data_IF_695979642658
#
_entry.id   IF_695979642658
#
_cell.length_a   1.000
_cell.length_b   1.000
_cell.length_c   1.000
_cell.angle_alpha   90.00
_cell.angle_beta   90.00
_cell.angle_gamma   90.00
#
_symmetry.space_group_name_H-M   'P 1'
#
loop_
_entity.id
_entity.type
_entity.pdbx_description
1 polymer ?
#
# COMPACT_ATOMS: atom_id res chain seq x y z
N UNK A 1 3.89 -0.68 -8.07
CA UNK A 1 2.52 -1.08 -7.71
C UNK A 1 1.98 -1.75 -8.65
N UNK A 2 2.01 -3.37 -8.17
CA UNK A 2 1.43 -4.22 -9.41
C UNK A 2 -0.21 -4.70 -8.88
N UNK A 3 -1.08 -4.60 -9.58
CA UNK A 3 -2.56 -4.73 -9.92
C UNK A 3 -3.06 -6.80 -9.42
N UNK A 4 -2.10 -7.15 -10.42
CA UNK A 4 -2.29 -8.55 -10.33
C UNK A 4 -0.76 -9.16 -10.71
N UNK A 5 -1.06 -10.56 -10.46
CA UNK A 5 0.29 -11.72 -11.05
C UNK A 5 -0.13 -12.41 -12.36
N UNK A 6 0.64 -12.48 -13.77
CA UNK A 6 0.81 -13.30 -14.45
C UNK A 6 1.27 -14.30 -14.03
N UNK A 7 1.31 -15.56 -15.06
CA UNK A 7 2.62 -16.99 -14.72
C UNK A 7 2.32 -17.17 -16.27
N UNK A 8 3.55 -17.50 -15.97
CA UNK A 8 4.13 -18.51 -17.39
C UNK A 8 5.00 -19.96 -17.31
N UNK A 9 4.16 -20.66 -17.17
CA UNK A 9 5.03 -22.48 -17.14
C UNK A 9 5.07 -22.82 -18.43
N UNK A 10 6.61 -23.24 -17.82
CA UNK A 10 7.62 -24.02 -19.16
C UNK A 10 7.87 -25.17 -18.81
N UNK A 11 7.56 -26.69 -19.54
CA UNK A 11 7.81 -27.63 -19.25
C UNK A 11 8.69 -28.46 -20.39
N UNK A 12 9.84 -28.83 -20.53
CA UNK A 12 11.22 -29.02 -21.07
C UNK A 12 11.39 -30.91 -21.17
N UNK A 13 10.81 -31.10 -21.95
CA UNK A 13 11.42 -32.53 -22.21
C UNK A 13 12.24 -32.90 -23.36
N UNK A 14 13.09 -34.32 -23.01
CA UNK A 14 13.56 -34.59 -24.78
C UNK A 14 14.80 -34.05 -23.90
N UNK A 15 15.21 -33.92 -23.11
CA UNK A 15 16.75 -33.14 -22.90
C UNK A 15 17.88 -34.53 -23.17
N UNK A 16 18.69 -35.03 -24.21
CA UNK A 16 19.62 -35.95 -23.70
C UNK A 16 20.72 -35.54 -23.42
N UNK A 17 21.67 -36.15 -22.80
CA UNK A 17 22.92 -35.96 -22.75
C UNK A 17 23.63 -37.48 -23.07
N UNK A 18 24.82 -38.03 -23.53
CA UNK A 18 24.89 -39.08 -22.99
C UNK A 18 25.26 -40.40 -21.92
N UNK A 19 24.38 -40.94 -21.47
CA UNK A 19 24.48 -41.64 -20.16
C UNK A 19 23.60 -41.29 -18.98
N UNK A 20 22.47 -40.15 -19.36
CA UNK A 20 21.87 -39.30 -18.08
C UNK A 20 20.92 -39.57 -18.78
N UNK A 21 19.68 -39.74 -17.88
CA UNK A 21 18.01 -39.62 -18.27
C UNK A 21 17.86 -38.29 -17.51
N UNK A 22 17.41 -37.48 -18.43
CA UNK A 22 16.58 -36.10 -17.51
C UNK A 22 15.02 -36.81 -17.22
N UNK A 23 14.55 -36.39 -16.04
CA UNK A 23 13.50 -36.08 -15.73
C UNK A 23 13.29 -34.85 -16.49
N UNK A 24 11.83 -34.84 -16.64
CA UNK A 24 10.93 -33.45 -17.61
C UNK A 24 11.61 -31.62 -16.39
N UNK A 25 12.07 -31.03 -17.37
CA UNK A 25 12.12 -29.87 -16.53
C UNK A 25 11.55 -28.80 -16.39
N UNK A 26 11.00 -28.80 -15.24
CA UNK A 26 9.99 -27.49 -15.09
C UNK A 26 10.44 -26.16 -14.82
N UNK A 27 10.26 -24.98 -15.21
CA UNK A 27 10.02 -23.92 -15.26
C UNK A 27 9.01 -22.41 -15.04
N UNK A 28 9.28 -22.01 -13.98
CA UNK A 28 7.89 -20.86 -13.69
C UNK A 28 8.41 -19.60 -13.15
N UNK A 29 7.79 -18.85 -14.56
CA UNK A 29 7.71 -17.56 -14.52
C UNK A 29 7.02 -16.68 -14.03
N UNK A 30 6.94 -15.61 -13.19
CA UNK A 30 5.93 -14.67 -12.36
C UNK A 30 6.08 -13.44 -12.68
N UNK A 31 5.19 -13.04 -13.56
CA UNK A 31 5.31 -11.41 -14.04
C UNK A 31 4.38 -10.40 -13.48
N UNK A 32 4.63 -9.37 -12.96
CA UNK A 32 3.93 -8.30 -12.59
C UNK A 32 2.64 -7.56 -13.42
N UNK A 33 1.58 -7.66 -13.58
CA UNK A 33 0.55 -7.01 -14.26
C UNK A 33 -0.17 -5.42 -14.02
N UNK A 34 0.19 -4.76 -14.37
CA UNK A 34 -0.93 -3.29 -14.12
C UNK A 34 -1.10 -2.87 -15.56
N UNK A 35 -2.40 -2.25 -15.03
CA UNK A 35 -3.32 -1.66 -16.04
C UNK A 35 -2.26 -0.49 -16.65
N UNK A 36 -2.60 0.24 -17.92
CA UNK A 36 -2.35 0.99 -18.54
C UNK A 36 -2.80 2.56 -18.10
N UNK A 37 -3.41 2.85 -17.59
CA UNK A 37 -4.09 3.84 -16.95
C UNK A 37 -4.23 3.79 -15.56
N UNK A 38 -4.02 4.99 -14.61
CA UNK A 38 -4.27 5.08 -13.05
C UNK A 38 -5.42 4.51 -12.22
N UNK A 39 -5.76 4.04 -11.26
CA UNK A 39 -6.69 3.57 -11.02
C UNK A 39 -7.34 5.07 -10.69
N UNK A 40 -9.43 5.44 -11.06
CA UNK A 40 -10.19 6.09 -10.79
C UNK A 40 -10.90 6.51 -9.50
N UNK A 41 -11.11 7.54 -8.76
CA UNK A 41 -11.82 7.58 -7.31
C UNK A 41 -13.08 7.91 -7.72
N UNK A 42 -14.21 7.44 -6.81
CA UNK A 42 -15.44 8.93 -7.09
C UNK A 42 -15.97 8.47 -5.43
N UNK A 43 -16.39 9.71 -4.96
CA UNK A 43 -16.30 10.37 -3.93
C UNK A 43 -18.31 11.07 -3.99
N UNK A 44 -18.92 10.76 -3.31
CA UNK A 44 -19.94 11.05 -2.76
C UNK A 44 -20.27 10.93 -1.22
N UNK A 45 -21.49 12.24 -0.84
CA UNK A 45 -21.33 12.37 0.75
C UNK A 45 -22.51 12.76 0.78
N UNK A 46 -23.27 12.81 1.66
CA UNK A 46 -24.59 13.81 2.15
C UNK A 46 -25.11 13.13 3.36
N UNK A 47 -25.60 14.58 4.11
CA UNK A 47 -26.35 14.60 5.48
C UNK A 47 -27.46 14.37 5.18
N UNK A 48 -28.35 13.18 5.58
CA UNK A 48 -29.32 12.91 5.89
C UNK A 48 -30.17 13.39 7.09
N UNK A 49 -31.70 14.25 6.78
CA UNK A 49 -32.28 14.46 8.18
C UNK A 49 -33.31 13.44 8.39
N UNK A 50 -33.59 12.91 9.30
CA UNK A 50 -34.84 11.53 9.70
C UNK A 50 -36.01 11.54 8.50
N UNK A 51 -36.37 10.66 7.98
CA UNK A 51 -37.38 10.29 6.93
C UNK A 51 -36.63 10.72 5.40
N UNK A 52 -35.22 11.36 4.74
CA UNK A 52 -34.49 11.33 3.63
C UNK A 52 -33.74 10.31 3.29
N UNK A 53 -34.24 10.22 1.95
CA UNK A 53 -33.58 9.20 1.50
C UNK A 53 -32.07 9.79 0.52
N UNK A 54 -31.20 8.73 0.55
CA UNK A 54 -30.03 8.88 -0.46
C UNK A 54 -30.12 8.45 -1.59
N UNK A 55 -29.54 8.43 -2.69
CA UNK A 55 -29.33 7.79 -3.92
C UNK A 55 -28.17 7.77 -4.35
N UNK A 56 -27.29 6.95 -4.44
CA UNK A 56 -26.13 6.53 -5.35
C UNK A 56 -26.30 7.59 -6.52
N UNK A 57 -25.82 8.58 -7.28
CA UNK A 57 -25.91 9.64 -8.47
C UNK A 57 -25.77 8.37 -9.50
N UNK A 58 -26.73 8.62 -10.98
CA UNK A 58 -26.69 7.90 -11.97
C UNK A 58 -25.27 8.04 -13.02
N UNK A 59 -24.74 7.01 -13.19
CA UNK A 59 -22.99 7.10 -13.28
C UNK A 59 -21.93 6.86 -13.06
N UNK A 60 -22.16 6.92 -11.34
CA UNK A 60 -21.16 6.58 -10.38
C UNK A 60 -19.90 5.91 -10.99
N UNK A 61 -20.47 4.77 -11.61
CA UNK A 61 -19.99 3.37 -11.66
C UNK A 61 -19.74 3.53 -13.29
N UNK A 62 -20.07 4.52 -14.29
CA UNK A 62 -19.64 4.71 -15.89
C UNK A 62 -18.27 4.84 -15.71
N UNK A 63 -17.80 4.14 -16.78
CA UNK A 63 -16.21 4.06 -17.42
C UNK A 63 -15.47 3.40 -16.58
N UNK A 64 -15.92 2.11 -15.12
CA UNK A 64 -15.30 1.18 -14.49
C UNK A 64 -15.21 -0.15 -15.10
N UNK A 65 -14.29 -0.91 -15.14
CA UNK A 65 -14.07 -1.86 -15.43
C UNK A 65 -15.25 -2.91 -14.26
N UNK A 66 -16.22 -3.63 -14.47
CA UNK A 66 -16.59 -4.81 -13.48
C UNK A 66 -15.79 -5.21 -12.24
N UNK A 67 -14.74 -6.09 -12.84
CA UNK A 67 -13.39 -6.84 -12.21
C UNK A 67 -12.89 -6.09 -11.44
N UNK A 68 -12.68 -4.30 -11.74
CA UNK A 68 -11.83 -3.96 -10.86
C UNK A 68 -12.47 -3.45 -10.13
N UNK A 69 -13.91 -2.55 -10.06
CA UNK A 69 -14.66 -2.07 -9.13
C UNK A 69 -14.96 -2.29 -7.83
N UNK A 70 -14.54 -1.33 -6.88
CA UNK A 70 -14.71 -1.64 -5.29
C UNK A 70 -15.08 0.03 -4.84
N UNK A 71 -16.30 -0.75 -3.88
CA UNK A 71 -17.06 0.67 -3.32
C UNK A 71 -16.43 0.08 -1.68
N UNK A 72 -17.37 1.55 -1.16
CA UNK A 72 -17.05 1.90 0.18
C UNK A 72 -17.53 2.79 0.70
N UNK A 73 -18.94 2.00 1.56
CA UNK A 73 -20.09 3.22 2.14
C UNK A 73 -19.95 3.56 3.75
N UNK A 74 -20.09 4.47 3.65
CA UNK A 74 -19.70 4.84 5.61
C UNK A 74 -20.84 5.52 6.52
N UNK A 75 -21.66 5.18 7.48
CA UNK A 75 -22.73 5.39 8.02
C UNK A 75 -22.27 6.09 9.22
N UNK A 76 -22.62 7.17 9.47
CA UNK A 76 -22.15 7.65 11.01
C UNK A 76 -23.19 8.32 11.14
N UNK A 77 -23.43 8.90 12.70
CA UNK A 77 -24.55 9.95 13.13
C UNK A 77 -23.63 11.50 14.08
N UNK A 78 -22.52 11.05 13.35
CA UNK A 78 -21.52 12.36 13.33
C UNK A 78 -20.43 12.54 12.32
N UNK A 79 -20.30 13.69 12.01
CA UNK A 79 -19.28 14.02 10.84
C UNK A 79 -18.13 12.83 11.06
N UNK A 80 -18.36 11.73 9.61
CA UNK A 80 -17.18 10.86 9.53
C UNK A 80 -16.50 11.16 9.27
N UNK A 81 -15.27 10.52 9.46
CA UNK A 81 -13.64 10.71 8.82
C UNK A 81 -13.79 9.60 8.28
N UNK A 82 -13.89 9.32 7.09
CA UNK A 82 -13.06 7.89 6.01
C UNK A 82 -12.19 7.68 6.51
N UNK A 83 -11.64 7.26 7.53
CA UNK A 83 -10.15 6.47 7.72
C UNK A 83 -9.47 5.22 6.65
N UNK A 84 -10.50 4.46 6.76
CA UNK A 84 -9.94 3.13 5.91
C UNK A 84 -9.64 3.30 3.92
N UNK A 85 -10.80 4.69 3.38
CA UNK A 85 -9.88 5.61 2.70
C UNK A 85 -8.42 5.74 3.04
N UNK A 86 -8.08 6.66 4.15
CA UNK A 86 -6.68 7.46 4.09
C UNK A 86 -5.61 6.04 4.22
N UNK A 87 -5.89 5.34 4.95
CA UNK A 87 -5.07 3.80 5.29
C UNK A 87 -4.82 2.76 4.06
N UNK A 88 -5.84 3.27 3.12
CA UNK A 88 -5.71 2.41 1.88
C UNK A 88 -4.69 3.41 0.41
N UNK A 89 -4.74 4.57 1.11
CA UNK A 89 -4.40 5.41 0.01
C UNK A 89 -2.63 5.65 0.17
N UNK A 90 -2.29 5.66 1.25
CA UNK A 90 -1.42 5.42 2.16
C UNK A 90 -0.35 3.86 2.10
N UNK A 91 -1.14 2.86 2.58
CA UNK A 91 -0.42 1.56 1.55
C UNK A 91 -0.33 1.45 0.23
N UNK A 92 -1.19 1.91 -0.70
CA UNK A 92 -1.31 2.04 -2.30
C UNK A 92 0.11 3.29 -2.91
N UNK A 93 0.73 3.76 -1.83
CA UNK A 93 2.12 4.96 -2.70
C UNK A 93 2.67 3.96 -2.73
N UNK A 94 3.56 4.03 -4.29
CA UNK A 94 4.50 3.51 -4.48
C UNK A 94 5.98 4.31 -4.59
N UNK A 95 6.12 5.51 -4.14
CA UNK A 95 7.18 5.73 -4.17
C UNK A 95 7.67 5.76 -2.74
N UNK A 96 9.22 6.20 -2.72
CA UNK A 96 9.80 5.76 -1.49
C UNK A 96 10.74 6.86 -0.76
N UNK A 97 10.19 8.46 -1.01
CA UNK A 97 10.62 9.18 -0.50
C UNK A 97 10.22 9.08 0.59
N UNK A 98 11.52 9.70 2.03
CA UNK A 98 11.42 10.24 2.87
C UNK A 98 10.24 10.29 3.67
N UNK A 99 9.49 11.74 3.12
CA UNK A 99 7.93 12.12 3.84
C UNK A 99 7.02 10.97 3.30
N UNK A 100 6.64 10.36 2.17
CA UNK A 100 6.05 9.14 2.70
C UNK A 100 5.88 7.90 3.08
N UNK A 101 7.59 7.53 2.79
CA UNK A 101 8.00 6.32 3.86
C UNK A 101 7.27 6.72 5.36
N UNK A 102 7.56 7.59 6.11
CA UNK A 102 7.17 8.22 7.36
C UNK A 102 5.47 7.95 7.30
N UNK A 103 5.16 9.17 6.50
CA UNK A 103 3.84 8.92 5.87
C UNK A 103 2.67 7.38 5.94
N UNK A 104 3.39 6.85 5.01
CA UNK A 104 2.61 5.08 5.09
C UNK A 104 3.13 4.32 6.03
N UNK A 105 4.10 4.93 7.21
CA UNK A 105 4.44 3.97 8.31
C UNK A 105 3.10 4.57 9.32
N UNK A 106 2.82 5.50 9.56
CA UNK A 106 2.30 5.84 10.39
C UNK A 106 1.01 5.32 10.90
N UNK A 107 0.28 4.75 9.31
CA UNK A 107 -0.90 4.50 10.12
C UNK A 107 -0.90 2.68 11.00
N UNK A 108 0.16 2.16 10.38
CA UNK A 108 1.18 0.82 11.22
C UNK A 108 0.90 1.31 12.58
N UNK A 109 1.96 2.19 12.89
CA UNK A 109 1.86 2.16 14.41
C UNK A 109 0.71 2.46 14.98
N UNK A 110 -0.26 3.32 14.75
CA UNK A 110 -1.79 3.74 15.27
C UNK A 110 -2.55 2.39 15.04
N UNK A 111 -2.41 1.66 14.49
CA UNK A 111 -3.42 0.61 14.02
C UNK A 111 -2.78 -0.84 14.45
N UNK A 112 -3.96 -1.65 14.34
CA UNK A 112 -3.61 -3.53 14.91
C UNK A 112 -4.37 -4.21 13.84
N UNK A 113 -4.18 -5.38 13.95
CA UNK A 113 -4.73 -6.37 12.70
C UNK A 113 -7.15 -6.78 13.21
N UNK A 114 -7.05 -6.35 14.44
CA UNK A 114 -8.51 -6.51 14.62
C UNK A 114 -9.27 -4.77 14.31
N UNK A 115 -8.05 -3.80 14.77
CA UNK A 115 -8.88 -2.52 13.94
C UNK A 115 -8.70 -2.35 12.45
N UNK A 116 -8.15 -2.68 11.60
CA UNK A 116 -8.15 -2.75 10.35
C UNK A 116 -9.50 -3.91 9.92
N UNK A 117 -9.35 -4.77 10.81
CA UNK A 117 -10.46 -5.85 10.39
C UNK A 117 -12.02 -5.42 10.68
N UNK A 118 -11.69 -4.40 11.57
CA UNK A 118 -13.08 -3.73 11.82
C UNK A 118 -13.91 -2.76 11.02
N UNK A 119 -13.13 -2.15 10.49
CA UNK A 119 -12.84 -1.53 9.08
C UNK A 119 -13.04 -1.95 7.96
N UNK A 120 -12.92 -2.97 7.96
CA UNK A 120 -13.13 -3.72 6.19
C UNK A 120 -11.88 -3.95 5.64
N UNK A 121 -10.66 -3.82 6.33
CA UNK A 121 -9.43 -3.43 5.23
C UNK A 121 -8.79 -4.83 5.65
N UNK A 122 -8.45 -5.68 4.90
CA UNK A 122 -7.71 -6.66 4.04
C UNK A 122 -6.16 -6.03 4.93
N UNK A 123 -5.54 -6.38 6.04
CA UNK A 123 -4.27 -6.08 6.92
C UNK A 123 -3.20 -7.27 6.60
N UNK A 124 -2.29 -7.21 6.77
CA UNK A 124 -1.19 -8.17 7.13
C UNK A 124 -1.56 -8.41 8.92
N UNK A 125 -0.69 -9.27 9.33
CA UNK A 125 -0.61 -9.75 10.55
C UNK A 125 0.12 -8.87 11.77
N UNK A 126 -0.34 -8.49 12.78
CA UNK A 126 0.26 -7.87 13.48
C UNK A 126 2.07 -8.39 13.64
N UNK A 127 2.48 -9.16 13.14
CA UNK A 127 3.80 -9.38 13.15
C UNK A 127 4.36 -8.83 11.91
N UNK A 128 3.63 -9.20 11.58
CA UNK A 128 4.29 -9.23 9.85
C UNK A 128 4.28 -7.28 9.32
N UNK A 129 2.82 -6.82 10.21
CA UNK A 129 3.45 -4.93 10.34
C UNK A 129 4.37 -4.45 10.91
N UNK A 130 4.74 -5.17 12.21
CA UNK A 130 5.68 -4.78 13.00
C UNK A 130 7.11 -4.96 12.08
N UNK A 131 7.42 -5.97 11.62
CA UNK A 131 8.76 -6.65 10.20
C UNK A 131 8.76 -5.31 9.68
N UNK A 132 7.50 -4.77 9.29
CA UNK A 132 7.32 -4.18 7.91
C UNK A 132 7.66 -2.20 8.22
N UNK A 133 7.56 -2.31 10.17
CA UNK A 133 7.86 -0.83 10.35
C UNK A 133 9.24 -0.57 10.71
N UNK A 134 9.90 -2.06 11.19
CA UNK A 134 11.39 -2.05 11.23
C UNK A 134 12.28 -1.64 10.15
N UNK A 135 11.50 -2.29 8.86
CA UNK A 135 12.21 -2.01 7.34
C UNK A 135 11.96 -0.77 7.42
N UNK A 136 10.87 0.05 7.68
CA UNK A 136 10.64 1.23 7.62
C UNK A 136 11.43 2.16 7.94
N UNK A 137 11.98 2.01 8.96
CA UNK A 137 12.78 2.78 9.78
C UNK A 137 13.98 2.56 9.61
N UNK A 138 14.65 1.42 9.41
CA UNK A 138 15.97 1.68 8.37
C UNK A 138 15.88 2.00 6.85
N UNK A 139 15.10 2.12 6.67
CA UNK A 139 14.98 3.20 5.23
C UNK A 139 15.12 4.63 5.60
N UNK A 140 14.44 5.10 6.37
CA UNK A 140 14.61 6.55 6.86
C UNK A 140 15.91 6.61 7.52
N UNK A 141 16.76 5.98 8.50
CA UNK A 141 18.12 6.20 8.95
C UNK A 141 18.89 6.04 7.05
N UNK A 142 18.81 5.11 6.04
CA UNK A 142 19.52 5.32 4.90
C UNK A 142 19.46 6.82 4.76
N UNK A 143 18.24 7.63 4.82
CA UNK A 143 18.20 8.67 4.05
C UNK A 143 18.72 10.27 5.38
N UNK A 144 19.11 9.42 6.39
CA UNK A 144 19.79 10.20 7.17
C UNK A 144 21.11 10.28 6.97
N UNK A 145 21.59 12.20 6.57
CA UNK A 145 22.61 12.77 6.45
C UNK A 145 23.93 12.35 7.70
N UNK A 146 25.26 13.10 7.55
CA UNK A 146 26.05 12.74 8.57
C UNK A 146 25.76 13.70 9.15
N UNK A 147 25.54 14.85 8.69
CA UNK A 147 25.21 16.23 9.86
C UNK A 147 23.95 15.89 10.69
N UNK A 148 23.50 14.60 11.12
CA UNK A 148 22.21 14.48 11.88
C UNK A 148 20.67 14.32 10.54
N UNK A 149 20.54 15.87 9.94
CA UNK A 149 19.50 15.99 9.73
C UNK A 149 19.10 14.80 8.44
N UNK A 150 18.25 14.61 7.57
CA UNK A 150 17.37 14.26 7.07
C UNK A 150 17.04 14.59 5.66
N UNK A 151 17.61 14.05 4.55
CA UNK A 151 16.90 14.38 3.13
C UNK A 151 15.95 13.14 2.24
N UNK A 152 15.42 13.92 1.06
CA UNK A 152 14.20 13.50 0.41
C UNK A 152 14.37 11.79 -0.25
N UNK A 153 15.94 11.55 -0.28
CA UNK A 153 15.53 10.41 -1.25
C UNK A 153 17.14 9.33 -1.13
N UNK A 154 17.91 10.12 -0.57
CA UNK A 154 19.57 9.25 0.32
C UNK A 154 20.16 10.61 1.32
N UNK A 155 21.13 10.36 0.92
CA UNK A 155 21.95 10.78 2.45
C UNK A 155 22.73 11.93 1.44
N UNK A 156 22.90 12.50 0.54
CA UNK A 156 23.84 12.91 -0.52
C UNK A 156 22.89 14.24 -1.06
N UNK A 157 21.48 14.16 -0.69
CA UNK A 157 20.31 15.18 -1.00
C UNK A 157 20.51 16.26 -0.20
N UNK A 158 20.58 17.59 -0.97
CA UNK A 158 19.67 18.43 0.08
C UNK A 158 18.94 17.99 1.81
N UNK A 159 19.25 18.34 2.55
CA UNK A 159 18.32 18.84 3.76
C UNK A 159 17.58 19.28 3.54
N UNK A 160 16.28 18.62 4.19
CA UNK A 160 14.91 19.09 4.53
C UNK A 160 14.11 19.00 5.73
N UNK A 161 14.21 20.74 6.25
CA UNK A 161 13.67 20.91 7.17
C UNK A 161 12.44 19.92 7.80
N UNK A 162 11.74 20.19 7.05
CA UNK A 162 10.18 19.66 6.67
C UNK A 162 10.63 17.98 6.59
N UNK A 163 11.31 17.62 6.39
CA UNK A 163 11.65 15.90 6.70
C UNK A 163 11.95 15.55 8.52
N UNK A 164 13.01 16.51 8.55
CA UNK A 164 13.52 16.26 9.69
C UNK A 164 12.83 16.57 11.24
N UNK A 165 11.69 17.42 10.30
CA UNK A 165 10.45 17.19 11.80
C UNK A 165 9.69 16.14 11.82
N UNK A 166 9.20 15.49 10.30
CA UNK A 166 8.67 14.39 10.48
C UNK A 166 9.00 13.15 10.93
N UNK A 167 10.32 12.97 10.51
CA UNK A 167 11.07 11.56 11.55
C UNK A 167 11.38 11.98 13.35
N UNK A 168 11.58 13.34 13.53
CA UNK A 168 11.83 13.58 14.96
C UNK A 168 10.32 13.27 15.15
N UNK A 169 9.21 13.52 14.92
CA UNK A 169 7.92 13.07 15.58
C UNK A 169 7.66 11.59 15.26
N UNK A 170 8.35 10.95 14.60
CA UNK A 170 8.06 9.23 14.76
C UNK A 170 9.04 8.61 16.15
N UNK A 171 7.73 7.94 16.82
CA UNK A 171 7.99 7.65 18.23
C UNK A 171 9.53 6.98 18.32
N UNK A 172 10.48 7.36 18.86
CA UNK A 172 11.88 6.45 18.92
C UNK A 172 11.72 5.32 20.01
N UNK A 173 11.08 3.88 19.26
CA UNK A 173 11.74 2.89 20.23
C UNK A 173 12.76 2.93 21.18
N UNK A 174 12.64 3.74 22.51
CA UNK A 174 13.52 3.12 23.33
C UNK A 174 13.24 1.93 23.35
N UNK A 175 14.70 1.07 23.74
CA UNK A 175 15.12 -0.21 23.84
C UNK A 175 14.37 -0.52 25.35
#
# INVERSE_FOLDING_TARGET
MVFGDGQVNATITGVALPGETFTPMQKQWKIGVRPAYPAQTVNSGAVLQPGERWQAPAGQTQGFSPATLQGQLVFSGKPPLNLARYIRDLKAYPYGCLEQTASGLFPSLYTNAAQLKALGIAGDSDEKRRAAVDIGISRLLHMQRDDGGFALWDKEGPGRVLADRLCHGFPRESR
#
